data_IF_247579360281
#
_entry.id   IF_247579360281
#
_cell.length_a   1.000
_cell.length_b   1.000
_cell.length_c   1.000
_cell.angle_alpha   90.00
_cell.angle_beta   90.00
_cell.angle_gamma   90.00
#
_symmetry.space_group_name_H-M   'P 1'
#
loop_
_entity.id
_entity.type
_entity.pdbx_description
1 polymer ?
#
# COMPACT_ATOMS: atom_id res chain seq x y z
N UNK A 1 4.02 17.59 -34.33
CA UNK A 1 4.23 17.13 -32.43
C UNK A 1 4.34 15.78 -32.43
N UNK A 2 5.78 15.50 -32.12
CA UNK A 2 5.51 13.72 -31.44
C UNK A 2 5.06 13.63 -30.20
N UNK A 3 4.30 12.45 -30.78
CA UNK A 3 3.39 11.84 -29.69
C UNK A 3 4.77 11.66 -28.44
N UNK A 4 4.05 11.59 -27.32
CA UNK A 4 5.08 10.79 -25.90
C UNK A 4 5.59 9.52 -25.94
N UNK A 5 6.30 9.18 -25.97
CA UNK A 5 6.91 7.89 -25.75
C UNK A 5 5.78 6.48 -24.34
N UNK A 6 5.88 5.61 -24.40
CA UNK A 6 5.33 4.76 -23.82
C UNK A 6 5.42 4.78 -22.04
N UNK A 7 6.77 5.26 -22.09
CA UNK A 7 8.22 5.55 -21.07
C UNK A 7 7.67 7.08 -20.24
N UNK A 8 7.39 7.91 -20.90
CA UNK A 8 6.79 9.12 -20.59
C UNK A 8 5.21 9.32 -20.36
N UNK A 9 4.62 8.82 -20.89
CA UNK A 9 3.48 8.40 -20.45
C UNK A 9 3.40 7.86 -19.14
N UNK A 10 3.87 6.49 -18.75
CA UNK A 10 4.12 6.13 -17.36
C UNK A 10 4.60 6.73 -16.13
N UNK A 11 5.83 8.00 -16.72
CA UNK A 11 6.28 8.57 -15.74
C UNK A 11 5.62 9.29 -15.80
N UNK A 12 4.91 10.48 -16.20
CA UNK A 12 3.58 11.43 -15.95
C UNK A 12 2.70 11.10 -15.24
N UNK A 13 2.20 9.62 -15.44
CA UNK A 13 1.16 8.74 -14.75
C UNK A 13 1.87 8.62 -13.30
N UNK A 14 2.83 8.48 -13.09
CA UNK A 14 3.19 8.17 -11.93
C UNK A 14 4.32 9.02 -10.89
N UNK A 15 3.91 10.83 -11.23
CA UNK A 15 5.05 11.63 -11.07
C UNK A 15 3.56 12.11 -9.74
N UNK A 16 2.57 11.80 -9.68
CA UNK A 16 1.39 11.85 -8.51
C UNK A 16 0.49 11.15 -7.74
N UNK A 17 1.41 10.03 -7.89
CA UNK A 17 1.36 8.57 -7.32
C UNK A 17 0.72 8.72 -5.65
N UNK A 18 1.32 9.05 -4.85
CA UNK A 18 1.15 9.45 -3.57
C UNK A 18 -0.11 10.33 -3.52
N UNK A 19 -0.56 11.47 -4.26
CA UNK A 19 -2.19 12.32 -4.09
C UNK A 19 -2.66 11.48 -4.76
N UNK A 20 -2.60 10.49 -5.60
CA UNK A 20 -3.88 9.77 -5.82
C UNK A 20 -4.18 8.48 -4.62
N UNK A 21 -3.32 8.08 -4.06
CA UNK A 21 -3.23 7.30 -3.13
C UNK A 21 -4.60 7.41 -1.63
N UNK A 22 -3.59 8.87 -1.75
CA UNK A 22 -4.27 9.44 -0.95
C UNK A 22 -6.09 10.23 -0.71
N UNK A 23 -5.82 10.22 -2.38
CA UNK A 23 -7.19 10.81 -2.79
C UNK A 23 -8.29 9.50 -3.21
N UNK A 24 -7.41 8.46 -3.10
CA UNK A 24 -8.63 7.30 -3.33
C UNK A 24 -9.77 7.00 -2.95
N UNK A 25 -9.91 7.56 -1.75
CA UNK A 25 -11.58 7.57 -1.13
C UNK A 25 -12.07 8.01 -2.39
N UNK A 26 -12.05 8.80 -2.91
CA UNK A 26 -13.08 9.74 -4.13
C UNK A 26 -12.86 9.27 -5.74
N UNK A 27 -11.65 8.34 -5.85
CA UNK A 27 -11.68 7.64 -7.02
C UNK A 27 -13.03 6.94 -7.49
N UNK A 28 -13.39 7.57 -8.58
CA UNK A 28 -14.57 6.63 -8.87
C UNK A 28 -15.65 7.56 -9.05
N UNK A 29 -16.83 7.40 -10.03
CA UNK A 29 -18.26 7.81 -10.07
C UNK A 29 -19.17 7.13 -9.14
N UNK A 30 -19.77 8.44 -8.29
CA UNK A 30 -20.01 9.90 -8.31
C UNK A 30 -18.75 10.72 -7.66
N UNK A 31 -18.00 9.95 -6.62
CA UNK A 31 -17.14 10.27 -5.68
C UNK A 31 -16.61 11.35 -6.19
N UNK A 32 -16.63 13.34 -5.37
CA UNK A 32 -15.96 14.22 -5.96
C UNK A 32 -15.62 14.30 -4.04
N UNK A 33 -14.46 15.32 -4.18
CA UNK A 33 -14.23 16.06 -3.02
C UNK A 33 -14.73 16.92 -2.75
N UNK A 34 -15.39 16.75 -1.45
CA UNK A 34 -16.75 17.76 -1.06
C UNK A 34 -15.77 19.83 -0.66
N UNK A 35 -16.48 20.47 -0.84
CA UNK A 35 -15.52 22.04 -0.89
C UNK A 35 -15.53 22.27 0.56
N UNK A 36 -16.21 21.73 1.18
CA UNK A 36 -16.12 21.68 2.88
C UNK A 36 -15.03 21.35 3.19
N UNK A 37 -13.96 22.29 3.96
CA UNK A 37 -12.81 21.34 4.29
C UNK A 37 -12.90 20.61 6.06
N UNK A 38 -14.09 20.65 6.49
CA UNK A 38 -14.35 19.85 7.68
C UNK A 38 -14.71 18.60 7.47
N UNK A 39 -15.22 17.93 5.77
CA UNK A 39 -15.43 17.07 5.61
C UNK A 39 -14.58 16.32 4.72
N UNK A 40 -13.71 16.63 4.12
CA UNK A 40 -12.19 15.87 3.41
C UNK A 40 -11.44 15.74 4.96
N UNK A 41 -11.64 16.63 5.63
CA UNK A 41 -10.25 16.66 6.64
C UNK A 41 -10.33 15.05 7.79
N UNK A 42 -11.83 15.15 7.65
CA UNK A 42 -12.39 13.67 8.42
C UNK A 42 -12.33 12.50 7.25
N UNK A 43 -13.10 12.78 6.42
CA UNK A 43 -12.68 11.20 5.24
C UNK A 43 -11.01 11.00 5.16
N UNK A 44 -10.23 12.02 4.96
CA UNK A 44 -8.90 11.90 4.55
C UNK A 44 -8.26 11.31 6.07
N UNK A 45 -8.94 11.68 7.21
CA UNK A 45 -7.89 11.04 8.49
C UNK A 45 -7.28 9.83 8.49
N UNK A 46 -7.96 9.12 8.41
CA UNK A 46 -7.03 7.57 8.71
C UNK A 46 -6.22 7.17 7.32
N UNK A 47 -6.45 7.52 6.20
CA UNK A 47 -5.56 7.21 5.26
C UNK A 47 -4.23 8.24 5.24
N UNK A 48 -4.53 9.65 5.89
CA UNK A 48 -3.37 10.44 6.47
C UNK A 48 -2.78 9.46 7.79
N UNK A 49 -3.31 8.82 8.78
CA UNK A 49 -2.69 8.65 9.77
C UNK A 49 -1.82 7.59 9.57
N UNK A 50 -2.05 6.67 8.70
CA UNK A 50 -1.66 5.13 7.80
C UNK A 50 -0.80 5.65 7.16
N UNK A 51 -0.15 6.77 6.26
CA UNK A 51 0.61 6.99 5.52
C UNK A 51 1.74 7.84 6.41
N UNK A 52 1.44 8.42 7.36
CA UNK A 52 2.09 9.13 8.61
C UNK A 52 3.04 7.81 9.47
N UNK A 53 1.96 6.70 9.16
CA UNK A 53 2.87 5.62 10.31
C UNK A 53 3.53 5.05 9.15
N UNK A 54 3.01 4.46 8.09
CA UNK A 54 3.85 4.19 6.64
C UNK A 54 5.34 4.82 6.62
N UNK A 55 5.71 6.13 6.74
CA UNK A 55 6.39 6.87 6.63
C UNK A 55 8.00 6.21 8.02
N UNK A 56 7.45 5.94 8.63
CA UNK A 56 8.46 5.63 9.97
C UNK A 56 9.18 4.37 9.09
N UNK A 57 8.40 3.43 8.25
CA UNK A 57 9.02 2.19 7.92
C UNK A 57 9.57 2.28 6.73
N UNK A 58 10.09 3.90 6.31
CA UNK A 58 10.59 3.89 4.78
C UNK A 58 9.66 4.22 3.96
N UNK A 59 8.39 4.06 3.92
CA UNK A 59 7.36 4.29 3.15
C UNK A 59 7.42 6.05 2.24
N UNK A 60 6.08 6.27 1.15
CA UNK A 60 6.61 7.66 1.03
C UNK A 60 5.86 8.41 2.46
N UNK A 61 6.81 9.85 1.97
CA UNK A 61 6.75 10.67 3.04
C UNK A 61 5.58 11.88 3.21
N UNK A 62 4.97 12.39 3.84
CA UNK A 62 3.69 13.76 4.00
C UNK A 62 4.18 14.41 2.85
N UNK A 63 5.61 15.19 2.73
CA UNK A 63 6.40 15.93 1.81
C UNK A 63 6.54 15.52 0.65
N UNK A 64 6.26 14.23 0.41
CA UNK A 64 6.22 13.98 -1.35
C UNK A 64 4.78 13.95 -1.48
N UNK A 65 4.00 13.22 -1.03
CA UNK A 65 2.85 13.66 -1.02
C UNK A 65 1.96 14.98 -0.87
N UNK A 66 2.60 16.14 -0.21
CA UNK A 66 2.31 17.56 -0.13
C UNK A 66 3.02 18.01 -1.65
N UNK A 67 3.88 17.78 -1.86
CA UNK A 67 4.43 18.22 -3.03
C UNK A 67 3.86 17.87 -4.38
N UNK A 68 3.42 16.24 -4.58
CA UNK A 68 2.57 15.85 -5.41
C UNK A 68 0.82 16.71 -6.00
N UNK A 69 0.59 16.87 -4.60
CA UNK A 69 -0.81 17.62 -4.24
C UNK A 69 -0.84 18.75 -5.03
N UNK A 70 0.30 19.53 -4.65
CA UNK A 70 0.64 20.92 -5.21
C UNK A 70 0.91 20.57 -6.78
N UNK A 71 1.94 19.58 -6.86
CA UNK A 71 2.08 19.59 -8.59
C UNK A 71 0.56 19.36 -9.52
N UNK A 72 -0.29 18.81 -8.76
CA UNK A 72 -1.66 18.12 -9.42
C UNK A 72 -2.63 19.14 -9.33
N UNK A 73 -2.28 20.23 -8.20
CA UNK A 73 -3.20 21.71 -8.72
C UNK A 73 -2.83 22.65 -9.86
N UNK A 74 -1.37 22.63 -9.76
CA UNK A 74 -0.84 23.46 -10.72
C UNK A 74 -1.29 23.12 -12.39
N UNK A 75 -1.17 21.60 -12.04
CA UNK A 75 -1.85 20.66 -13.33
C UNK A 75 -3.34 21.11 -13.90
N UNK A 76 -3.68 21.34 -13.03
CA UNK A 76 -5.67 20.80 -12.79
C UNK A 76 -5.93 22.54 -13.88
N UNK A 77 -4.88 23.58 -13.19
CA UNK A 77 -4.92 24.98 -14.06
C UNK A 77 -4.97 24.93 -15.19
N UNK A 78 -3.44 24.79 -15.57
CA UNK A 78 -3.03 23.86 -16.96
C UNK A 78 -4.06 23.74 -17.74
N UNK A 79 -4.76 21.92 -17.08
CA UNK A 79 -5.75 21.87 -17.62
C UNK A 79 -7.21 21.22 -16.81
N UNK A 80 -8.00 22.22 -17.17
CA UNK A 80 -8.81 22.24 -15.83
C UNK A 80 -9.80 21.11 -15.96
N UNK A 81 -9.79 20.63 -17.21
CA UNK A 81 -10.88 19.16 -17.69
C UNK A 81 -10.25 18.21 -17.21
N UNK A 82 -9.24 18.02 -16.62
CA UNK A 82 -8.46 16.73 -16.64
C UNK A 82 -7.44 15.84 -17.55
N UNK A 83 -7.47 16.70 -18.71
CA UNK A 83 -6.60 15.64 -19.73
C UNK A 83 -5.20 15.65 -19.76
N UNK A 84 -4.66 16.24 -18.98
CA UNK A 84 -3.27 15.56 -18.83
C UNK A 84 -3.09 14.61 -18.27
N UNK A 85 -2.08 13.80 -18.60
CA UNK A 85 -2.06 12.22 -17.58
C UNK A 85 -1.37 11.99 -17.04
N UNK A 86 -1.03 13.14 -15.75
CA UNK A 86 -0.75 12.58 -14.74
C UNK A 86 -2.41 13.22 -13.53
N UNK A 87 -2.88 13.58 -14.16
CA UNK A 87 -4.47 14.05 -13.84
C UNK A 87 -5.28 12.91 -14.25
N UNK A 88 -5.10 12.05 -14.39
CA UNK A 88 -5.44 10.49 -14.94
C UNK A 88 -5.78 9.84 -13.27
N UNK A 89 -7.17 9.26 -13.33
CA UNK A 89 -7.92 8.94 -12.17
C UNK A 89 -7.98 10.27 -10.49
N UNK A 90 -7.41 11.31 -11.06
CA UNK A 90 -7.68 12.23 -9.77
C UNK A 90 -9.15 12.84 -9.91
N UNK A 91 -9.57 12.61 -8.16
CA UNK A 91 -10.70 13.45 -8.21
C UNK A 91 -10.77 15.04 -8.30
N UNK A 92 -12.01 15.63 -8.42
CA UNK A 92 -11.87 16.56 -9.03
C UNK A 92 -12.65 17.07 -7.96
N UNK A 93 -13.08 18.93 -6.67
CA UNK A 93 -13.98 18.86 -5.95
C UNK A 93 -14.97 19.23 -6.68
N UNK A 94 -16.10 19.07 -5.60
CA UNK A 94 -17.36 19.48 -5.69
C UNK A 94 -17.77 20.34 -6.83
N UNK A 95 -17.16 21.61 -6.66
CA UNK A 95 -16.98 22.89 -7.64
C UNK A 95 -15.41 22.53 -8.22
N UNK A 96 -15.59 21.93 -9.40
CA UNK A 96 -14.42 21.89 -10.77
C UNK A 96 -13.39 23.08 -10.75
N UNK A 97 -13.79 24.01 -10.63
CA UNK A 97 -13.30 25.87 -10.61
C UNK A 97 -12.27 26.14 -9.80
N UNK A 98 -12.44 25.17 -8.40
CA UNK A 98 -12.03 25.16 -6.96
C UNK A 98 -10.96 23.79 -6.57
N UNK A 99 -10.80 23.32 -7.57
CA UNK A 99 -9.63 21.41 -7.86
C UNK A 99 -8.70 22.10 -6.95
N UNK A 100 -8.03 23.27 -8.12
CA UNK A 100 -6.61 23.64 -7.62
C UNK A 100 -6.46 23.97 -6.19
N UNK A 101 -7.52 24.72 -5.35
CA UNK A 101 -7.10 25.42 -4.67
C UNK A 101 -7.48 24.26 -3.04
N UNK A 102 -8.67 23.32 -3.53
CA UNK A 102 -8.66 22.19 -2.63
C UNK A 102 -7.41 21.09 -2.29
N UNK A 103 -6.79 21.11 -3.76
CA UNK A 103 -5.50 20.43 -3.86
C UNK A 103 -4.64 20.99 -2.90
N UNK A 104 -4.40 22.28 -2.94
CA UNK A 104 -3.08 22.78 -2.28
C UNK A 104 -3.82 23.45 -0.66
N UNK A 105 -5.08 22.91 -0.47
CA UNK A 105 -5.54 22.90 0.89
C UNK A 105 -5.29 21.85 2.21
N UNK A 106 -5.64 20.37 0.94
CA UNK A 106 -4.75 18.84 1.08
C UNK A 106 -3.56 19.16 1.52
N UNK A 107 -3.13 19.46 0.74
CA UNK A 107 -1.45 19.86 1.07
C UNK A 107 -1.13 20.19 2.23
N UNK A 108 -1.93 21.21 2.53
CA UNK A 108 -1.40 22.06 3.41
C UNK A 108 -1.99 21.30 5.16
N UNK A 109 -2.94 20.39 4.73
CA UNK A 109 -3.15 19.96 6.24
C UNK A 109 -2.44 18.43 5.80
N UNK A 110 -2.13 17.90 4.72
CA UNK A 110 -1.32 16.74 5.19
C UNK A 110 0.67 17.09 5.67
N UNK A 111 0.73 18.01 5.61
CA UNK A 111 2.17 18.78 6.26
C UNK A 111 1.82 18.89 7.95
N UNK A 112 0.65 19.49 8.61
CA UNK A 112 0.11 19.40 9.46
C UNK A 112 0.24 18.42 10.58
N UNK A 113 0.40 16.87 9.79
CA UNK A 113 0.76 15.48 10.71
C UNK A 113 2.41 15.31 10.52
N UNK A 114 3.27 16.31 10.19
CA UNK A 114 4.65 16.18 10.67
C UNK A 114 4.83 16.14 11.79
N UNK A 115 4.23 16.91 12.50
CA UNK A 115 4.26 17.04 14.26
C UNK A 115 2.64 16.62 14.37
N UNK A 116 2.24 15.54 14.75
CA UNK A 116 0.82 15.21 14.77
C UNK A 116 0.09 15.25 16.20
N UNK A 117 -0.88 16.04 15.78
CA UNK A 117 -2.25 15.81 16.65
C UNK A 117 -1.88 15.32 18.07
N UNK A 118 -2.99 15.68 19.17
CA UNK A 118 -2.64 15.38 20.17
C UNK A 118 -3.18 14.00 20.33
N UNK A 119 -2.59 12.92 21.24
CA UNK A 119 -2.38 11.45 21.61
C UNK A 119 -4.28 10.66 21.39
N UNK A 120 -4.88 11.56 22.14
CA UNK A 120 -6.21 11.78 22.11
C UNK A 120 -6.85 11.46 20.25
N UNK A 121 -6.76 12.02 19.21
CA UNK A 121 -6.86 12.43 18.08
C UNK A 121 -7.04 11.05 17.33
N UNK A 122 -5.86 10.95 17.59
CA UNK A 122 -5.03 9.69 16.65
C UNK A 122 -5.70 8.46 17.31
N UNK A 123 -6.12 8.09 18.26
CA UNK A 123 -7.24 7.00 19.00
C UNK A 123 -8.83 7.02 18.99
N UNK A 124 -9.22 8.33 18.87
CA UNK A 124 -10.67 9.00 18.61
C UNK A 124 -11.64 8.15 17.28
N UNK A 125 -10.35 8.14 16.44
CA UNK A 125 -10.74 7.83 14.68
C UNK A 125 -10.62 6.10 14.43
N UNK A 126 -12.01 5.00 14.52
CA UNK A 126 -11.27 3.60 14.17
C UNK A 126 -10.45 3.63 12.62
N UNK A 127 -9.82 2.65 13.08
CA UNK A 127 -8.66 2.08 11.86
C UNK A 127 -9.51 1.83 10.68
N UNK A 128 -9.51 2.04 9.74
CA UNK A 128 -10.34 1.58 7.94
C UNK A 128 -9.70 0.53 7.48
N UNK A 129 -10.12 -0.16 6.63
CA UNK A 129 -9.34 -1.43 5.80
C UNK A 129 -8.36 -0.49 5.02
N UNK A 130 -8.63 0.70 4.41
CA UNK A 130 -7.83 1.29 3.47
C UNK A 130 -6.69 1.98 4.05
N UNK A 131 -6.30 1.92 5.28
CA UNK A 131 -5.35 2.53 6.40
C UNK A 131 -4.83 1.13 6.60
N UNK A 132 -4.87 0.27 6.96
CA UNK A 132 -4.96 -0.97 7.35
C UNK A 132 -3.88 -1.32 6.25
N UNK A 133 -4.12 -1.25 4.79
CA UNK A 133 -3.76 -1.71 3.21
C UNK A 133 -2.35 -1.25 3.58
N UNK A 134 -2.03 0.20 3.62
CA UNK A 134 -1.15 0.76 3.79
C UNK A 134 0.52 0.22 4.57
N UNK A 135 -0.30 -1.01 5.77
CA UNK A 135 1.07 -1.51 6.72
C UNK A 135 1.42 -2.78 5.79
N UNK A 136 0.84 -3.53 4.52
CA UNK A 136 0.87 -5.02 4.09
C UNK A 136 1.35 -4.62 2.88
N UNK A 137 1.60 -4.11 2.18
CA UNK A 137 2.13 -3.84 1.06
C UNK A 137 3.21 -4.94 0.26
N UNK A 138 3.55 -5.49 0.68
CA UNK A 138 4.36 -7.14 0.96
C UNK A 138 3.51 -8.34 0.30
N UNK A 139 2.44 -8.63 1.94
CA UNK A 139 1.12 -9.63 1.71
C UNK A 139 0.14 -8.73 0.61
N UNK A 140 0.18 -7.77 -0.04
CA UNK A 140 -0.87 -7.25 -0.59
C UNK A 140 -0.18 -7.51 -2.14
N UNK A 141 1.04 -8.04 -2.41
CA UNK A 141 1.75 -8.91 -3.44
C UNK A 141 2.15 -10.05 -3.82
N UNK A 142 1.86 -10.72 -2.38
CA UNK A 142 2.25 -11.64 -2.47
C UNK A 142 1.34 -12.61 -2.12
N UNK A 143 0.14 -12.65 -1.53
CA UNK A 143 -1.25 -13.66 -1.01
C UNK A 143 -1.68 -13.58 -2.52
N UNK A 144 -1.69 -12.54 -3.16
CA UNK A 144 -2.63 -12.81 -4.79
C UNK A 144 -1.85 -14.00 -5.49
N UNK A 145 -0.36 -13.97 -5.13
CA UNK A 145 0.04 -14.88 -6.36
C UNK A 145 0.11 -16.12 -5.87
N UNK A 146 0.51 -16.49 -4.39
CA UNK A 146 0.26 -17.36 -3.76
C UNK A 146 -1.14 -18.12 -3.43
N UNK A 147 -2.05 -17.64 -3.64
CA UNK A 147 -3.72 -18.24 -3.67
C UNK A 147 -4.69 -17.71 -4.59
N UNK A 148 -4.33 -16.77 -5.64
CA UNK A 148 -5.29 -16.15 -6.40
C UNK A 148 -5.18 -17.02 -7.84
N UNK A 149 -5.32 -16.83 -9.01
CA UNK A 149 -5.45 -17.34 -10.47
C UNK A 149 -4.15 -17.63 -10.81
N UNK A 150 -3.27 -16.36 -10.54
CA UNK A 150 -2.02 -16.65 -11.03
C UNK A 150 -0.89 -17.49 -10.19
N UNK A 151 -1.82 -18.19 -8.81
CA UNK A 151 -0.75 -19.37 -8.56
C UNK A 151 -1.04 -20.51 -9.25
N UNK A 152 -1.49 -20.60 -10.10
CA UNK A 152 -1.40 -21.47 -11.29
C UNK A 152 -0.41 -21.52 -11.82
N UNK A 153 0.19 -19.79 -11.57
CA UNK A 153 1.42 -19.36 -12.41
C UNK A 153 2.77 -20.26 -11.44
N UNK A 154 2.56 -20.97 -10.32
CA UNK A 154 3.56 -21.63 -9.51
C UNK A 154 3.23 -22.99 -9.68
N UNK A 155 2.55 -23.57 -11.07
CA UNK A 155 2.55 -24.55 -11.94
C UNK A 155 1.32 -25.62 -11.04
N UNK A 156 0.88 -26.46 -11.53
CA UNK A 156 -0.58 -27.31 -12.24
C UNK A 156 -0.29 -28.17 -11.13
N UNK A 157 1.00 -28.33 -10.28
CA UNK A 157 1.47 -29.52 -9.37
C UNK A 157 0.76 -28.40 -8.17
N UNK A 158 0.45 -27.20 -7.42
CA UNK A 158 -0.28 -26.79 -6.61
C UNK A 158 -1.99 -27.62 -6.52
N UNK A 159 -1.98 -27.99 -7.35
CA UNK A 159 -3.84 -28.46 -6.86
C UNK A 159 -3.68 -29.31 -5.63
N UNK A 160 -2.63 -30.58 -5.08
CA UNK A 160 -2.88 -31.17 -4.28
C UNK A 160 -1.82 -30.70 -3.50
N UNK A 161 -0.82 -29.45 -3.24
CA UNK A 161 -0.30 -29.08 -2.42
C UNK A 161 -0.50 -28.59 -1.27
N UNK A 162 0.50 -29.07 -0.02
CA UNK A 162 0.43 -28.96 1.57
C UNK A 162 0.93 -27.37 1.44
N UNK A 163 0.45 -26.67 2.84
CA UNK A 163 0.67 -25.60 2.99
C UNK A 163 2.43 -25.24 2.68
N UNK A 164 2.66 -26.23 3.45
CA UNK A 164 4.28 -25.95 3.43
C UNK A 164 5.24 -26.18 2.06
N UNK A 165 4.79 -27.08 1.50
CA UNK A 165 4.84 -27.32 -0.39
C UNK A 165 4.67 -26.17 -0.67
N UNK A 166 3.48 -25.62 -0.64
CA UNK A 166 3.10 -24.03 -1.30
C UNK A 166 4.08 -23.48 -0.97
N UNK A 167 4.68 -22.63 0.26
CA UNK A 167 5.48 -21.75 1.26
C UNK A 167 6.78 -22.20 0.41
N UNK A 168 7.39 -23.53 0.56
CA UNK A 168 8.77 -23.77 -0.07
C UNK A 168 8.84 -23.39 -2.02
N UNK A 169 8.22 -24.01 -2.12
CA UNK A 169 7.99 -23.64 -3.48
C UNK A 169 7.74 -22.19 -3.45
N UNK A 170 7.20 -21.15 -3.04
CA UNK A 170 7.01 -19.71 -3.24
C UNK A 170 8.75 -19.48 -2.94
N UNK A 171 9.10 -19.64 -1.73
CA UNK A 171 10.56 -19.25 -1.41
C UNK A 171 11.62 -19.37 -2.58
N UNK A 172 11.29 -20.77 -3.35
CA UNK A 172 12.43 -21.48 -4.32
C UNK A 172 12.26 -20.33 -5.74
N UNK A 173 10.79 -19.68 -5.97
CA UNK A 173 11.17 -18.94 -6.81
C UNK A 173 11.07 -17.28 -6.90
N UNK A 174 11.44 -16.97 -5.48
CA UNK A 174 11.82 -15.66 -5.03
C UNK A 174 13.35 -16.22 -5.03
N UNK A 175 14.02 -16.89 -5.23
CA UNK A 175 15.19 -16.86 -5.15
C UNK A 175 15.79 -16.44 -6.59
N UNK A 176 17.17 -15.74 -6.80
CA UNK A 176 17.95 -15.16 -5.87
C UNK A 176 17.59 -14.04 -4.65
N UNK A 177 16.37 -13.55 -5.11
CA UNK A 177 16.11 -12.35 -4.27
C UNK A 177 15.41 -12.01 -3.00
N UNK A 178 15.68 -13.22 -2.79
CA UNK A 178 14.58 -13.68 -1.23
C UNK A 178 15.67 -12.75 -0.05
N UNK A 179 16.71 -12.44 -0.24
CA UNK A 179 17.35 -11.93 0.96
C UNK A 179 16.39 -10.47 1.14
N UNK A 180 16.20 -9.92 0.14
CA UNK A 180 15.19 -8.61 -0.07
C UNK A 180 13.71 -8.51 -0.09
N UNK A 181 13.48 -9.83 0.08
CA UNK A 181 11.76 -9.70 -0.04
C UNK A 181 11.34 -10.31 0.63
N UNK A 182 12.00 -11.29 1.29
CA UNK A 182 11.36 -12.60 2.64
C UNK A 182 11.34 -11.81 3.50
N UNK A 183 12.65 -10.84 4.13
CA UNK A 183 12.30 -9.97 5.66
C UNK A 183 11.30 -9.41 5.60
N UNK A 184 10.66 -8.38 5.06
CA UNK A 184 9.94 -7.94 4.78
C UNK A 184 8.00 -8.58 5.00
N UNK A 185 8.39 -9.68 4.17
CA UNK A 185 6.90 -10.13 4.23
C UNK A 185 6.75 -10.88 5.31
N UNK A 186 7.99 -11.33 6.11
CA UNK A 186 8.07 -12.21 7.43
C UNK A 186 8.08 -10.94 8.41
N UNK A 187 8.06 -9.53 8.41
CA UNK A 187 7.73 -8.67 9.32
C UNK A 187 6.26 -8.03 9.27
N UNK A 188 5.24 -7.94 8.29
CA UNK A 188 4.42 -8.12 7.64
C UNK A 188 3.23 -9.05 8.72
N UNK A 189 3.42 -10.53 8.07
CA UNK A 189 2.42 -11.84 8.47
C UNK A 189 2.85 -11.57 10.28
N UNK A 190 3.90 -10.97 10.62
CA UNK A 190 4.33 -10.70 12.49
C UNK A 190 3.48 -9.86 12.75
N UNK A 191 3.24 -8.80 11.82
CA UNK A 191 2.39 -7.80 12.61
C UNK A 191 0.99 -7.76 11.98
N UNK A 192 1.04 -8.38 11.38
CA UNK A 192 -0.53 -8.90 10.66
C UNK A 192 -1.10 -9.39 12.28
N UNK A 193 -0.44 -10.93 12.79
CA UNK A 193 -0.47 -11.21 13.59
C UNK A 193 -0.75 -10.59 15.32
N UNK A 194 -0.45 -9.49 15.33
CA UNK A 194 -0.14 -8.55 16.43
C UNK A 194 -1.48 -7.61 16.32
N UNK A 195 -1.89 -7.32 15.47
CA UNK A 195 -3.19 -6.48 14.93
C UNK A 195 -4.41 -6.86 15.09
N UNK A 196 -4.60 -7.89 13.93
CA UNK A 196 -5.56 -8.54 14.47
C UNK A 196 -5.72 -10.04 15.31
N UNK A 197 -7.17 -10.03 15.92
CA UNK A 197 -6.99 -10.81 17.35
C UNK A 197 -7.81 -11.80 16.85
N UNK A 198 -8.38 -12.56 16.03
CA UNK A 198 -9.39 -13.15 15.75
C UNK A 198 -9.02 -13.82 14.11
N UNK A 199 -9.06 -15.14 13.48
CA UNK A 199 -9.31 -15.54 12.28
C UNK A 199 -9.93 -15.11 11.80
N UNK A 200 -11.31 -14.58 11.81
CA UNK A 200 -12.19 -14.13 11.38
C UNK A 200 -11.80 -12.81 10.48
N UNK A 201 -11.16 -11.70 12.04
CA UNK A 201 -10.55 -10.69 11.38
C UNK A 201 -9.39 -10.74 10.46
N UNK A 202 -8.64 -11.32 10.23
CA UNK A 202 -7.64 -12.02 9.28
C UNK A 202 -8.21 -12.27 8.25
N UNK A 203 -9.04 -13.51 8.03
CA UNK A 203 -9.70 -13.88 6.96
C UNK A 203 -10.41 -12.83 5.60
N UNK A 204 -11.21 -11.72 6.91
CA UNK A 204 -12.05 -10.62 6.12
C UNK A 204 -10.75 -10.00 5.74
N UNK A 205 -10.13 -9.30 6.22
CA UNK A 205 -8.77 -8.43 5.57
C UNK A 205 -8.08 -9.08 4.72
N UNK A 206 -7.19 -10.46 4.75
CA UNK A 206 -6.56 -10.68 3.84
C UNK A 206 -7.53 -11.09 2.70
N UNK A 207 -8.48 -12.36 2.78
CA UNK A 207 -9.14 -12.72 1.50
C UNK A 207 -9.82 -11.30 0.87
N UNK A 208 -10.79 -10.73 1.41
CA UNK A 208 -12.01 -9.48 0.97
C UNK A 208 -11.23 -8.45 0.43
N UNK A 209 -10.18 -7.48 1.56
CA UNK A 209 -9.95 -6.58 1.33
C UNK A 209 -8.15 -6.63 0.62
N UNK A 210 -7.60 -7.59 0.79
CA UNK A 210 -6.32 -7.60 0.04
C UNK A 210 -6.27 -8.52 -1.24
N UNK A 211 -7.36 -8.87 -1.59
CA UNK A 211 -7.68 -9.96 -2.52
C UNK A 211 -6.78 -10.97 -2.73
N UNK A 212 -6.02 -11.50 -1.10
CA UNK A 212 -5.06 -12.50 -1.39
C UNK A 212 -5.63 -14.28 -1.04
N UNK A 213 -7.44 -14.55 -1.63
CA UNK A 213 -7.88 -15.78 -2.28
C UNK A 213 -8.06 -16.47 -0.63
N UNK A 214 -9.26 -17.39 -0.11
CA UNK A 214 -9.37 -18.23 0.49
C UNK A 214 -9.22 -19.51 0.14
N UNK A 215 -8.17 -20.39 0.14
CA UNK A 215 -8.54 -21.50 0.40
C UNK A 215 -7.82 -22.27 1.00
N UNK A 216 -8.93 -23.20 2.33
CA UNK A 216 -8.55 -23.94 2.85
C UNK A 216 -7.54 -24.36 4.18
N UNK A 217 -7.24 -23.12 4.41
CA UNK A 217 -6.07 -22.50 5.86
C UNK A 217 -6.30 -21.46 6.13
N UNK A 218 -6.09 -21.32 7.62
CA UNK A 218 -6.40 -20.34 8.87
C UNK A 218 -5.19 -19.29 8.56
N UNK A 219 -5.29 -18.34 8.29
CA UNK A 219 -4.41 -17.07 8.78
C UNK A 219 -3.51 -17.24 9.86
N UNK A 220 -4.20 -17.64 10.65
CA UNK A 220 -3.52 -17.86 12.04
C UNK A 220 -2.58 -19.46 12.15
N UNK A 221 -2.75 -19.95 11.21
CA UNK A 221 -1.98 -21.63 11.49
C UNK A 221 -0.87 -21.00 10.06
N UNK A 222 -1.07 -19.88 8.98
CA UNK A 222 -0.29 -19.63 7.50
C UNK A 222 0.46 -19.11 8.52
N UNK A 223 0.37 -18.07 8.77
CA UNK A 223 1.79 -16.94 9.13
C UNK A 223 2.54 -17.37 9.56
N UNK A 224 2.44 -17.88 10.75
CA UNK A 224 3.11 -18.29 11.68
C UNK A 224 4.45 -19.84 11.08
N UNK A 225 3.84 -20.19 9.97
CA UNK A 225 4.55 -21.06 9.09
C UNK A 225 5.14 -21.10 8.26
N UNK A 226 5.11 -19.77 7.64
CA UNK A 226 4.81 -18.66 6.29
C UNK A 226 6.16 -18.07 6.81
N UNK A 227 6.77 -17.69 8.23
CA UNK A 227 7.69 -17.13 8.85
C UNK A 227 8.46 -18.12 9.16
N UNK A 228 8.08 -19.59 10.02
CA UNK A 228 9.39 -20.03 9.85
C UNK A 228 10.10 -20.68 8.94
N UNK A 229 9.34 -20.78 7.97
CA UNK A 229 10.04 -21.31 6.30
C UNK A 229 10.89 -20.27 6.16
N UNK A 230 10.63 -19.44 6.06
CA UNK A 230 11.05 -18.14 5.74
C UNK A 230 12.16 -17.75 6.39
N UNK A 231 12.25 -18.24 7.39
CA UNK A 231 13.34 -17.69 7.90
C UNK A 231 14.19 -18.85 8.03
N UNK A 232 14.01 -19.97 8.39
CA UNK A 232 14.95 -21.20 7.91
C UNK A 232 15.64 -20.99 6.77
N UNK A 233 15.23 -20.75 5.69
CA UNK A 233 15.95 -20.57 4.21
C UNK A 233 17.14 -19.75 4.59
N UNK A 234 16.60 -18.26 4.87
CA UNK A 234 17.59 -17.45 4.77
C UNK A 234 18.66 -17.36 5.69
N UNK A 235 18.47 -18.48 6.96
CA UNK A 235 19.47 -18.53 7.88
C UNK A 235 20.54 -19.61 7.28
N UNK A 236 19.92 -20.68 6.34
CA UNK A 236 20.64 -21.79 5.95
C UNK A 236 21.20 -21.66 4.58
N UNK A 237 20.44 -20.58 3.66
CA UNK A 237 21.13 -20.44 2.11
C UNK A 237 21.50 -18.72 1.98
N UNK A 238 21.62 -18.07 2.92
CA UNK A 238 21.67 -16.61 2.91
C UNK A 238 22.24 -16.12 4.37
N UNK A 239 23.36 -17.00 4.89
CA UNK A 239 23.88 -16.45 6.27
C UNK A 239 24.45 -15.30 5.87
N UNK A 240 24.49 -14.18 6.54
CA UNK A 240 24.94 -12.93 6.05
C UNK A 240 26.80 -13.02 6.06
N UNK A 241 27.36 -12.91 4.94
CA UNK A 241 29.10 -12.96 4.88
C UNK A 241 29.44 -11.28 5.21
N UNK A 242 29.01 -11.17 6.75
CA UNK A 242 29.13 -10.04 7.29
C UNK A 242 30.89 -10.68 8.00
N UNK A 243 31.96 -10.35 7.41
CA UNK A 243 33.21 -10.52 8.13
C UNK A 243 33.27 -8.75 8.42
N UNK A 244 33.59 -8.62 10.17
CA UNK A 244 34.09 -7.66 10.65
C UNK A 244 35.34 -7.62 10.16
N UNK A 245 36.19 -6.16 9.70
CA UNK A 245 37.00 -6.01 9.65
C UNK A 245 37.84 -6.56 10.91
N UNK A 246 38.76 -7.15 11.52
CA UNK A 246 39.32 -7.67 12.84
C UNK A 246 40.55 -5.71 12.41
N UNK A 247 40.08 -5.24 13.66
CA UNK A 247 40.40 -4.13 14.67
C UNK A 247 42.14 -4.20 15.24
#
# INVERSE_FOLDING_TARGET
MALPSDKQNLSDYFSVSGARLLLSRYAGFPEVIPDDPSKWRADLFPMMRGIWNSQVSGGRSIYEISAELRRAADLFEQHPDGSHRSLKNLPKSESESNTPTTYRQIADYAEQWLSPLSGEDLYAVPMTSRELHLRFPRLDHILPIYFGQDGVAVSDDMQDATAEEGIRMYISETHPQCPWQLPGAVAECSEALTLFHTEEQLDYFFSYVVHGGSSSEDFTDFFPLFIRLCTEHLKEAHSPLWQWPER
#
